data_IF_068628844370
#
_entry.id   IF_068628844370
#
_cell.length_a   1.000
_cell.length_b   1.000
_cell.length_c   1.000
_cell.angle_alpha   90.00
_cell.angle_beta   90.00
_cell.angle_gamma   90.00
#
_symmetry.space_group_name_H-M   'P 1'
#
loop_
_entity.id
_entity.type
_entity.pdbx_description
1 polymer ?
#
# COMPACT_ATOMS: atom_id res chain seq x y z
N UNK A 1 -7.53 14.87 15.16
CA UNK A 1 -6.70 14.60 14.22
C UNK A 1 -6.54 13.15 14.02
N UNK A 2 -6.53 12.52 13.20
CA UNK A 2 -6.38 10.62 13.05
C UNK A 2 -5.68 10.50 11.74
N UNK A 3 -4.17 10.10 11.70
CA UNK A 3 -3.48 9.73 10.46
C UNK A 3 -4.34 8.70 9.93
N UNK A 4 -4.12 8.74 8.51
CA UNK A 4 -5.16 7.95 7.22
C UNK A 4 -3.75 7.44 6.60
N UNK A 5 -4.04 6.18 6.12
CA UNK A 5 -3.12 5.35 5.17
C UNK A 5 -3.82 4.73 4.34
N UNK A 6 -3.81 4.95 3.22
CA UNK A 6 -4.57 4.74 1.64
C UNK A 6 -3.52 4.13 0.91
N UNK A 7 -3.90 2.73 0.15
CA UNK A 7 -3.32 2.10 -1.02
C UNK A 7 -4.18 2.36 -2.14
N UNK A 8 -3.43 3.27 -3.15
CA UNK A 8 -4.15 3.15 -4.34
C UNK A 8 -3.05 2.37 -5.72
N UNK A 9 -3.56 2.61 -6.91
CA UNK A 9 -3.10 2.66 -8.44
C UNK A 9 -3.28 3.65 -9.27
N UNK A 10 -2.28 3.89 -9.56
CA UNK A 10 -2.40 4.69 -11.12
C UNK A 10 -2.96 4.02 -12.19
N UNK A 11 -4.00 4.07 -12.99
CA UNK A 11 -4.43 3.99 -14.13
C UNK A 11 -3.70 4.37 -15.11
N UNK A 12 -3.44 4.31 -16.49
CA UNK A 12 -3.09 5.28 -17.61
C UNK A 12 -4.12 5.10 -18.43
N UNK A 13 -4.33 6.29 -19.50
CA UNK A 13 -5.59 6.69 -20.24
C UNK A 13 -5.64 6.60 -21.38
N UNK A 14 -6.37 5.91 -22.28
CA UNK A 14 -6.01 5.37 -23.67
C UNK A 14 -6.39 6.97 -24.31
N UNK A 15 -5.26 7.59 -25.15
CA UNK A 15 -5.87 8.88 -25.95
C UNK A 15 -7.11 8.38 -26.72
N UNK A 16 -6.99 7.50 -27.27
CA UNK A 16 -8.56 7.56 -28.93
C UNK A 16 -9.28 6.80 -27.98
N UNK A 17 -9.26 6.14 -27.21
CA UNK A 17 -10.59 6.04 -26.31
C UNK A 17 -11.38 5.98 -25.24
N UNK A 18 -10.22 7.01 -24.47
CA UNK A 18 -10.34 7.55 -23.00
C UNK A 18 -10.34 6.20 -22.04
N UNK A 19 -10.24 4.72 -22.10
CA UNK A 19 -10.48 3.84 -21.23
C UNK A 19 -9.19 3.92 -20.66
N UNK A 20 -9.61 3.37 -19.16
CA UNK A 20 -8.40 3.15 -18.63
C UNK A 20 -7.66 1.57 -19.03
N UNK A 21 -6.18 2.10 -18.53
CA UNK A 21 -5.04 0.65 -18.65
C UNK A 21 -4.35 0.45 -17.87
N UNK A 22 -3.44 -0.55 -17.70
CA UNK A 22 -2.42 -1.03 -17.35
C UNK A 22 -1.42 -1.99 -18.27
N UNK A 23 -0.25 -1.87 -18.09
CA UNK A 23 0.53 -2.77 -18.78
C UNK A 23 1.13 -3.88 -17.94
N UNK A 24 1.34 -5.02 -19.35
CA UNK A 24 1.24 -6.24 -18.83
C UNK A 24 3.14 -5.90 -19.05
N UNK A 25 3.81 -6.94 -17.80
CA UNK A 25 5.28 -6.41 -17.48
C UNK A 25 6.19 -8.22 -17.54
N UNK A 26 5.62 -7.91 -19.09
CA UNK A 26 6.51 -9.08 -20.14
C UNK A 26 7.53 -8.43 -21.02
N UNK A 27 7.75 -7.26 -20.72
CA UNK A 27 8.68 -5.76 -21.60
C UNK A 27 7.83 -6.00 -22.81
N UNK A 28 6.40 -6.25 -22.84
CA UNK A 28 5.68 -6.58 -24.65
C UNK A 28 4.78 -4.79 -24.69
N UNK A 29 4.69 -3.99 -23.00
CA UNK A 29 3.71 -3.33 -23.13
C UNK A 29 3.10 -3.23 -23.81
N UNK A 30 2.32 -4.60 -23.70
CA UNK A 30 0.65 -4.74 -23.67
C UNK A 30 -0.18 -3.73 -23.43
N UNK A 31 -1.04 -3.25 -23.32
CA UNK A 31 -2.12 -2.78 -22.65
C UNK A 31 -3.08 -3.68 -22.63
N UNK A 32 -3.33 -3.68 -21.21
CA UNK A 32 -4.43 -4.12 -20.40
C UNK A 32 -5.71 -3.32 -19.96
N UNK A 33 -7.03 -3.78 -20.93
CA UNK A 33 -8.36 -2.64 -20.50
C UNK A 33 -8.84 -3.73 -19.41
N UNK A 34 -8.71 -4.80 -19.58
CA UNK A 34 -9.66 -5.41 -18.58
C UNK A 34 -8.96 -5.51 -17.04
N UNK A 35 -9.63 -4.65 -16.46
CA UNK A 35 -9.58 -4.71 -15.03
C UNK A 35 -9.96 -5.45 -14.04
N UNK A 36 -10.74 -6.34 -14.22
CA UNK A 36 -11.35 -7.69 -13.54
C UNK A 36 -9.70 -8.48 -13.08
N UNK A 37 -8.78 -8.13 -13.91
CA UNK A 37 -7.37 -8.52 -13.16
C UNK A 37 -6.98 -7.66 -11.57
N UNK A 38 -8.02 -6.61 -11.34
CA UNK A 38 -6.88 -5.20 -10.21
C UNK A 38 -7.98 -5.75 -9.13
N UNK A 39 -8.86 -6.75 -8.92
CA UNK A 39 -9.34 -7.44 -7.76
C UNK A 39 -8.32 -7.80 -6.67
N UNK A 40 -8.64 -6.95 -5.63
CA UNK A 40 -7.93 -7.54 -4.26
C UNK A 40 -8.53 -8.31 -3.77
N UNK A 41 -8.14 -9.29 -3.48
CA UNK A 41 -8.77 -10.51 -2.20
C UNK A 41 -9.61 -10.37 -1.27
N UNK A 42 -10.61 -11.06 -0.39
CA UNK A 42 -11.77 -10.21 0.01
C UNK A 42 -10.39 -9.94 1.78
N UNK A 43 -9.74 -10.85 1.99
CA UNK A 43 -8.60 -10.80 3.39
C UNK A 43 -8.03 -10.12 3.40
N UNK A 44 -7.95 -8.88 2.31
CA UNK A 44 -6.70 -8.02 1.91
C UNK A 44 -7.30 -7.07 1.79
N UNK A 45 -8.52 -6.49 1.15
CA UNK A 45 -9.22 -5.05 1.38
C UNK A 45 -9.87 -4.25 2.36
N UNK A 46 -9.22 -5.14 3.56
CA UNK A 46 -9.25 -4.39 5.25
C UNK A 46 -8.58 -3.29 4.77
N UNK A 47 -6.99 -4.15 4.60
CA UNK A 47 -5.71 -2.97 4.17
C UNK A 47 -5.74 -1.89 3.41
N UNK A 48 -6.68 -1.57 2.42
CA UNK A 48 -6.52 -0.72 1.64
C UNK A 48 -7.00 0.53 1.94
N UNK A 49 -7.81 0.89 2.84
CA UNK A 49 -7.98 2.73 3.50
C UNK A 49 -7.84 1.96 5.05
N UNK A 50 -7.24 2.93 5.76
CA UNK A 50 -6.70 2.26 7.13
C UNK A 50 -6.58 3.94 7.98
N UNK A 51 -7.07 3.69 8.83
CA UNK A 51 -6.82 5.25 10.05
C UNK A 51 -6.41 4.77 11.23
N UNK A 52 -5.54 5.22 11.84
CA UNK A 52 -5.39 5.01 13.19
C UNK A 52 -3.30 5.63 13.24
N UNK A 53 -3.23 6.34 14.72
CA UNK A 53 -1.93 6.31 14.86
C UNK A 53 -1.05 5.49 14.92
N UNK A 54 -1.07 3.82 14.91
CA UNK A 54 0.01 3.22 14.54
C UNK A 54 0.37 2.83 13.25
N UNK A 55 -0.28 3.37 12.23
CA UNK A 55 0.49 3.90 10.88
C UNK A 55 1.42 4.84 10.51
N UNK A 56 1.30 5.37 11.69
CA UNK A 56 2.21 6.77 11.84
C UNK A 56 3.52 6.32 12.09
N UNK A 57 3.28 5.13 12.99
CA UNK A 57 4.61 4.12 13.26
C UNK A 57 5.28 3.79 12.21
N UNK A 58 4.40 2.86 11.38
CA UNK A 58 5.19 2.34 10.24
C UNK A 58 6.04 3.47 9.14
N UNK A 59 5.38 4.81 8.57
CA UNK A 59 5.94 6.07 8.13
C UNK A 59 6.98 6.62 8.87
N UNK A 60 7.21 6.88 9.99
CA UNK A 60 7.79 7.62 10.72
C UNK A 60 8.96 6.71 11.68
N UNK A 61 9.29 5.32 11.60
CA UNK A 61 10.09 4.23 12.00
C UNK A 61 10.97 4.36 10.63
N UNK A 62 10.39 4.65 9.93
CA UNK A 62 10.92 3.47 8.17
C UNK A 62 11.52 5.25 7.13
N UNK A 63 10.71 6.54 7.01
CA UNK A 63 10.92 7.35 6.56
C UNK A 63 11.49 8.71 7.17
N UNK A 64 12.07 8.65 8.51
CA UNK A 64 12.90 9.32 9.33
C UNK A 64 12.04 10.73 9.08
N UNK A 65 10.84 11.54 9.05
CA UNK A 65 9.86 12.84 8.79
C UNK A 65 10.67 13.10 7.49
N UNK A 66 11.24 12.73 6.67
CA UNK A 66 10.91 13.56 5.35
C UNK A 66 9.61 13.75 4.90
N UNK A 67 9.34 15.20 4.34
CA UNK A 67 7.84 15.66 3.24
C UNK A 67 7.68 14.38 2.20
N UNK A 68 7.71 13.18 2.57
CA UNK A 68 7.21 11.99 1.58
C UNK A 68 5.95 11.75 2.50
N UNK A 69 4.97 11.75 1.64
CA UNK A 69 3.66 11.79 1.77
C UNK A 69 3.14 9.99 0.77
N UNK A 70 4.03 9.83 0.04
CA UNK A 70 3.71 8.39 -0.75
C UNK A 70 4.67 7.63 -1.22
N UNK A 71 4.38 6.33 -1.49
CA UNK A 71 5.97 5.97 -1.65
C UNK A 71 5.30 4.38 -2.37
N UNK A 72 5.83 3.75 -3.39
CA UNK A 72 5.86 2.22 -3.93
C UNK A 72 5.28 1.60 -2.83
N UNK A 73 4.68 0.56 -3.21
CA UNK A 73 4.27 -0.55 -2.61
C UNK A 73 5.96 -1.50 -1.89
N UNK A 74 6.45 -1.48 -3.32
CA UNK A 74 7.80 -2.00 -2.79
C UNK A 74 9.25 -1.29 -2.23
N UNK A 75 9.22 0.01 -2.68
CA UNK A 75 9.80 0.68 -1.79
C UNK A 75 9.35 0.28 0.07
N UNK A 76 8.45 0.67 0.11
CA UNK A 76 7.70 0.46 1.64
C UNK A 76 8.15 -0.89 2.25
N UNK A 77 7.68 -2.01 1.08
CA UNK A 77 8.10 -3.53 1.44
C UNK A 77 9.86 -3.42 1.68
N UNK A 78 10.43 -2.85 1.23
CA UNK A 78 11.71 -3.00 1.11
C UNK A 78 12.52 -2.67 2.65
N UNK A 79 11.44 -1.30 3.62
CA UNK A 79 11.85 -1.14 4.61
C UNK A 79 10.86 -1.03 5.56
N UNK A 80 9.97 -2.37 5.79
CA UNK A 80 8.50 -2.82 6.50
C UNK A 80 9.58 -3.19 7.69
N UNK A 81 8.65 -2.51 8.71
CA UNK A 81 9.54 -2.42 10.47
C UNK A 81 9.44 -3.63 10.64
N UNK A 82 9.43 -3.95 11.59
CA UNK A 82 9.78 -5.28 12.66
C UNK A 82 8.35 -4.63 13.70
N UNK A 83 7.55 -5.75 14.18
CA UNK A 83 6.62 -5.35 14.77
C UNK A 83 7.49 -5.11 16.22
N UNK A 84 8.13 -5.60 16.91
CA UNK A 84 8.80 -4.89 17.67
C UNK A 84 9.22 -3.50 17.79
N UNK A 85 10.02 -2.80 16.83
CA UNK A 85 9.37 -1.48 16.71
C UNK A 85 8.31 -0.33 16.31
N UNK A 86 7.27 -1.37 15.74
CA UNK A 86 5.69 -0.77 15.42
C UNK A 86 5.15 -0.92 16.68
N UNK A 87 5.40 -1.90 17.40
CA UNK A 87 4.42 -1.65 19.00
C UNK A 87 4.71 -0.63 20.05
N UNK A 88 6.09 -0.23 20.42
CA UNK A 88 6.37 1.23 20.60
C UNK A 88 5.98 1.90 20.49
N UNK A 89 5.23 2.43 19.65
CA UNK A 89 4.97 3.32 19.30
C UNK A 89 3.16 3.22 19.21
N UNK A 90 2.38 2.33 20.09
CA UNK A 90 1.70 2.22 19.79
C UNK A 90 1.19 2.43 21.76
N UNK A 91 1.52 3.55 22.07
CA UNK A 91 1.33 4.06 23.30
C UNK A 91 0.17 3.83 23.60
N UNK A 92 -1.28 4.12 22.86
CA UNK A 92 -2.19 3.08 23.66
C UNK A 92 -3.17 1.50 23.29
N UNK A 93 -2.09 1.09 23.04
CA UNK A 93 -2.48 -0.16 22.72
C UNK A 93 -3.54 -0.49 21.86
N UNK A 94 -4.22 -0.06 21.33
CA UNK A 94 -5.39 0.01 20.19
C UNK A 94 -5.53 -0.86 19.19
N UNK A 95 -6.13 -1.66 19.48
CA UNK A 95 -6.84 -3.08 18.63
C UNK A 95 -5.66 -3.99 17.47
N UNK A 96 -4.26 -3.40 17.32
CA UNK A 96 -3.58 -3.80 16.16
C UNK A 96 -2.59 -4.79 16.78
N UNK A 97 -2.36 -6.02 16.27
CA UNK A 97 -1.94 -7.09 16.82
C UNK A 97 -1.08 -7.25 15.90
N UNK A 98 0.36 -8.09 16.33
CA UNK A 98 1.56 -8.89 15.34
C UNK A 98 0.92 -9.97 14.15
N UNK A 99 -0.46 -10.20 14.48
CA UNK A 99 -1.25 -10.77 13.44
C UNK A 99 -1.63 -10.03 12.41
N UNK A 100 -2.38 -8.90 12.38
CA UNK A 100 -2.69 -7.75 11.40
C UNK A 100 -1.13 -7.22 11.05
N UNK A 101 -0.13 -7.05 11.59
CA UNK A 101 1.04 -6.55 11.42
C UNK A 101 1.60 -7.93 10.07
N UNK A 102 1.46 -8.78 10.21
CA UNK A 102 2.07 -10.09 9.38
C UNK A 102 0.93 -10.06 7.82
N UNK A 103 -0.24 -9.99 8.24
CA UNK A 103 -1.25 -9.95 7.31
C UNK A 103 -1.43 -8.69 6.68
N UNK A 104 -1.15 -7.61 7.22
CA UNK A 104 -0.42 -6.37 6.30
C UNK A 104 0.42 -6.61 5.16
N UNK A 105 1.60 -6.81 5.95
CA UNK A 105 2.71 -7.12 4.76
C UNK A 105 2.58 -8.28 3.77
N UNK A 106 1.35 -9.33 4.42
CA UNK A 106 1.07 -10.24 2.81
C UNK A 106 0.17 -9.83 2.19
N UNK A 107 -0.46 -8.22 2.78
CA UNK A 107 -1.46 -8.04 1.42
C UNK A 107 0.09 -6.77 0.70
N UNK A 108 0.38 -6.32 1.47
CA UNK A 108 1.25 -5.53 0.76
C UNK A 108 2.38 -6.39 -0.24
N UNK A 109 3.31 -7.64 -0.19
CA UNK A 109 3.34 -8.57 -0.52
C UNK A 109 2.81 -9.03 -1.98
N UNK A 110 1.40 -9.46 -1.62
CA UNK A 110 0.37 -9.11 -3.04
C UNK A 110 0.14 -8.34 -3.81
N UNK A 111 0.00 -7.18 -3.42
CA UNK A 111 0.37 -5.64 -3.83
C UNK A 111 0.76 -5.77 -5.17
N UNK A 112 2.18 -6.17 -4.36
CA UNK A 112 3.63 -6.25 -5.24
C UNK A 112 3.98 -7.57 -5.95
N UNK A 113 2.92 -8.73 -6.09
CA UNK A 113 3.28 -9.82 -7.13
C UNK A 113 3.14 -9.10 -8.40
N UNK A 114 1.64 -8.36 -8.80
CA UNK A 114 1.85 -8.13 -9.59
C UNK A 114 2.26 -7.11 -10.40
N UNK A 115 2.92 -6.72 -11.50
CA UNK A 115 3.54 -5.26 -12.19
C UNK A 115 2.61 -4.19 -11.92
N UNK A 116 1.92 -4.02 -11.48
CA UNK A 116 0.42 -2.73 -11.20
C UNK A 116 1.63 -1.85 -10.27
N UNK A 117 1.34 -0.54 -10.52
CA UNK A 117 1.78 0.17 -9.89
C UNK A 117 0.63 0.63 -8.79
N UNK A 118 1.26 -0.10 -7.21
CA UNK A 118 0.41 0.27 -6.40
C UNK A 118 1.48 1.62 -5.52
N UNK A 119 0.55 2.41 -4.79
CA UNK A 119 1.29 3.01 -3.95
C UNK A 119 0.49 3.04 -2.73
N UNK A 120 1.16 3.58 -1.29
CA UNK A 120 0.75 3.91 -0.17
C UNK A 120 1.51 5.21 0.29
N UNK A 121 -0.36 5.96 0.65
CA UNK A 121 -0.32 7.14 0.83
C UNK A 121 -0.59 7.73 2.25
N UNK A 122 -0.16 8.63 2.66
CA UNK A 122 -0.77 9.14 4.12
C UNK A 122 -0.97 10.46 3.93
N UNK A 123 -1.60 10.51 5.25
CA UNK A 123 -1.96 12.11 6.20
C UNK A 123 -2.19 12.39 7.15
N UNK A 124 -2.78 13.29 7.69
CA UNK A 124 -2.64 13.58 9.49
C UNK A 124 -4.03 14.60 9.50
#
# INVERSE_FOLDING_TARGET
>A
MGFDLNIRTDLMICSDTGKPYFYIPDGSRMRVYDLSKLVVPKEHRRFINQRGGIFHAYTTCVFENKDIVNISVYEFLEKYPSWDAVKTYDEEQTYWTEKDHNEFRMALEWLNKDFIQYRIEWSY
#
